data_IF_751624629941
#
_entry.id   IF_751624629941
#
_cell.length_a   1.000
_cell.length_b   1.000
_cell.length_c   1.000
_cell.angle_alpha   90.00
_cell.angle_beta   90.00
_cell.angle_gamma   90.00
#
_symmetry.space_group_name_H-M   'P 1'
#
loop_
_entity.id
_entity.type
_entity.pdbx_description
1 polymer ?
#
# COMPACT_ATOMS: atom_id res chain seq x y z
N UNK A 1 23.57 35.23 -41.30
CA UNK A 1 22.14 34.63 -40.93
C UNK A 1 21.96 33.17 -41.09
N UNK A 2 22.56 32.18 -41.66
CA UNK A 2 22.57 30.87 -41.56
C UNK A 2 22.85 29.66 -40.51
N UNK A 3 23.67 30.23 -39.79
CA UNK A 3 24.68 29.42 -38.61
C UNK A 3 24.01 29.33 -37.04
N UNK A 4 22.82 30.36 -37.32
CA UNK A 4 21.87 30.07 -36.21
C UNK A 4 20.90 29.06 -35.81
N UNK A 5 20.00 28.65 -37.17
CA UNK A 5 19.05 28.14 -37.07
C UNK A 5 19.64 26.57 -37.09
N UNK A 6 20.77 26.48 -37.63
CA UNK A 6 20.88 24.77 -37.02
C UNK A 6 21.40 24.86 -36.07
N UNK A 7 22.05 25.47 -34.91
CA UNK A 7 22.19 25.62 -33.28
C UNK A 7 20.86 25.03 -32.85
N UNK A 8 19.49 25.83 -33.05
CA UNK A 8 17.90 25.47 -32.70
C UNK A 8 17.53 24.25 -33.11
N UNK A 9 18.24 23.40 -33.97
CA UNK A 9 17.42 21.94 -34.09
C UNK A 9 18.25 21.20 -33.47
N UNK A 10 19.49 20.80 -32.70
CA UNK A 10 19.64 20.13 -32.12
C UNK A 10 19.52 19.76 -30.61
N UNK A 11 18.64 20.89 -29.82
CA UNK A 11 18.26 21.05 -28.34
C UNK A 11 16.92 20.17 -28.51
N UNK A 12 16.28 20.18 -29.28
CA UNK A 12 14.96 18.93 -29.64
C UNK A 12 14.89 17.60 -29.24
N UNK A 13 16.42 17.15 -29.82
CA UNK A 13 16.66 15.38 -29.20
C UNK A 13 17.07 14.84 -27.96
N UNK A 14 16.76 15.68 -27.19
CA UNK A 14 17.13 15.14 -25.55
C UNK A 14 15.51 14.22 -25.15
N UNK A 15 15.46 13.00 -26.23
CA UNK A 15 14.48 12.35 -25.87
C UNK A 15 14.85 11.95 -24.25
N UNK A 16 14.29 12.09 -23.50
CA UNK A 16 14.16 12.04 -21.91
C UNK A 16 13.93 10.33 -22.11
N UNK A 17 14.69 9.44 -22.32
CA UNK A 17 14.37 8.00 -22.42
C UNK A 17 13.92 8.02 -20.69
N UNK A 18 12.94 7.94 -20.00
CA UNK A 18 12.42 7.48 -18.70
C UNK A 18 12.61 5.95 -19.14
N UNK A 19 14.10 5.13 -18.66
CA UNK A 19 13.69 4.13 -18.77
C UNK A 19 12.74 4.00 -17.36
N UNK A 20 12.05 3.31 -17.19
CA UNK A 20 11.43 2.65 -16.28
C UNK A 20 11.90 1.47 -15.47
N UNK A 21 13.71 1.82 -15.00
CA UNK A 21 14.25 0.56 -14.46
C UNK A 21 13.07 -0.09 -12.80
N UNK A 22 12.72 -1.35 -13.46
CA UNK A 22 11.47 -2.11 -13.14
C UNK A 22 12.26 -2.77 -11.51
N UNK A 23 11.86 -2.21 -10.38
CA UNK A 23 12.56 -2.25 -9.41
C UNK A 23 13.07 -3.85 -8.65
N UNK A 24 12.89 -4.60 -9.83
CA UNK A 24 13.04 -6.07 -9.12
C UNK A 24 12.05 -6.60 -8.36
N UNK A 25 10.65 -6.12 -8.28
CA UNK A 25 9.94 -6.56 -7.71
C UNK A 25 8.67 -6.19 -8.35
N UNK A 26 7.56 -7.21 -7.73
CA UNK A 26 5.85 -7.11 -8.56
C UNK A 26 5.34 -7.41 -7.04
N UNK A 27 4.01 -6.47 -6.58
CA UNK A 27 3.16 -6.93 -5.94
C UNK A 27 1.74 -6.76 -6.57
N UNK A 28 1.25 -8.08 -6.73
CA UNK A 28 0.24 -8.22 -7.30
C UNK A 28 -0.87 -9.01 -6.39
N UNK A 29 -2.31 -9.14 -6.90
CA UNK A 29 -3.23 -9.58 -6.02
C UNK A 29 -3.19 -10.04 -4.71
N UNK A 30 -3.48 -8.26 -4.43
CA UNK A 30 -3.73 -7.52 -2.76
C UNK A 30 -5.30 -7.49 -3.20
N UNK A 31 -5.46 -8.46 -1.91
CA UNK A 31 -7.01 -8.87 -1.05
C UNK A 31 -7.18 -8.37 0.32
N UNK A 32 -8.21 -7.95 0.73
CA UNK A 32 -8.22 -7.80 1.72
C UNK A 32 -9.84 -8.36 1.96
N UNK A 33 -10.09 -8.57 3.50
CA UNK A 33 -11.43 -9.12 4.48
C UNK A 33 -12.55 -7.68 3.67
N UNK A 34 -13.54 -7.93 3.59
CA UNK A 34 -14.80 -7.07 3.20
C UNK A 34 -15.25 -6.35 4.19
N UNK A 35 -14.96 -6.36 5.57
CA UNK A 35 -15.86 -5.73 6.49
C UNK A 35 -14.88 -5.57 7.32
N UNK A 36 -15.12 -4.42 8.84
CA UNK A 36 -14.41 -4.50 9.81
C UNK A 36 -15.68 -3.57 11.12
N UNK A 37 -15.34 -4.38 11.76
CA UNK A 37 -16.69 -4.03 12.87
C UNK A 37 -16.61 -2.32 13.68
N UNK A 38 -18.31 -2.12 13.55
CA UNK A 38 -18.44 -0.91 14.47
C UNK A 38 -18.18 -0.98 16.09
N UNK A 39 -18.36 -2.32 16.44
CA UNK A 39 -18.30 -2.28 17.66
C UNK A 39 -17.42 -2.50 18.29
N UNK A 40 -16.42 -2.95 17.74
CA UNK A 40 -14.93 -3.16 18.53
C UNK A 40 -13.70 -3.17 17.55
N UNK A 41 -12.47 -3.75 18.09
CA UNK A 41 -11.05 -3.36 16.98
C UNK A 41 -11.17 -4.47 16.32
N UNK A 42 -11.33 -4.87 14.85
CA UNK A 42 -11.34 -5.90 13.96
C UNK A 42 -10.02 -6.29 12.85
N UNK A 43 -9.34 -7.43 12.98
CA UNK A 43 -8.51 -7.77 11.80
C UNK A 43 -8.80 -7.85 11.04
N UNK A 44 -8.77 -7.13 10.29
CA UNK A 44 -8.80 -7.21 8.79
C UNK A 44 -7.77 -7.78 8.19
N UNK A 45 -7.51 -9.23 7.68
CA UNK A 45 -6.56 -9.75 7.10
C UNK A 45 -6.51 -9.27 5.88
N UNK A 46 -5.23 -9.24 5.00
CA UNK A 46 -5.02 -8.81 3.79
C UNK A 46 -4.33 -10.04 3.61
N UNK A 47 -3.73 -10.35 1.60
CA UNK A 47 -2.86 -11.19 0.92
C UNK A 47 -2.58 -10.66 -0.21
N UNK A 48 -1.37 -10.70 -0.78
CA UNK A 48 -0.77 -10.53 -2.50
C UNK A 48 0.25 -11.51 -2.31
N UNK A 49 0.40 -11.35 -3.85
CA UNK A 49 1.85 -12.43 -4.30
C UNK A 49 2.67 -11.37 -4.47
N UNK A 50 4.02 -11.72 -3.91
CA UNK A 50 5.00 -11.08 -4.28
C UNK A 50 6.09 -11.79 -5.27
N UNK A 51 6.88 -10.92 -6.24
CA UNK A 51 7.79 -11.53 -7.12
C UNK A 51 8.64 -10.32 -6.76
N UNK A 52 10.21 -11.28 -6.87
CA UNK A 52 11.20 -10.38 -7.03
C UNK A 52 11.58 -10.49 -5.10
N UNK A 53 12.15 -9.25 -4.46
CA UNK A 53 12.42 -9.02 -3.16
C UNK A 53 12.15 -7.52 -2.81
N UNK A 54 11.68 -7.00 -1.50
CA UNK A 54 11.34 -5.70 -1.18
C UNK A 54 12.11 -5.94 0.25
N UNK A 55 12.54 -4.49 0.30
CA UNK A 55 13.79 -4.31 1.44
C UNK A 55 12.72 -3.32 3.03
N UNK A 56 12.03 -3.12 1.81
CA UNK A 56 10.60 -1.69 2.68
C UNK A 56 9.64 -2.09 1.77
N UNK A 57 7.87 -1.85 2.92
CA UNK A 57 6.81 -1.75 1.92
C UNK A 57 5.83 -0.74 3.13
N UNK A 58 5.08 0.25 2.31
CA UNK A 58 4.24 1.00 2.32
C UNK A 58 2.94 0.74 2.39
N UNK A 59 2.11 0.59 3.46
CA UNK A 59 0.73 0.59 3.40
C UNK A 59 0.02 2.00 3.27
N UNK A 60 -1.04 2.06 2.99
CA UNK A 60 -1.97 3.37 2.39
C UNK A 60 -3.80 2.94 3.24
N UNK A 61 -4.18 3.28 4.06
CA UNK A 61 -5.44 2.63 4.45
C UNK A 61 -6.21 3.97 4.21
N UNK A 62 -6.67 4.09 3.02
CA UNK A 62 -7.27 5.42 2.69
C UNK A 62 -8.94 5.36 2.87
N UNK A 63 -10.10 6.33 2.58
CA UNK A 63 -11.27 6.37 2.20
C UNK A 63 -11.06 6.55 0.38
N UNK A 64 -12.33 5.63 0.36
CA UNK A 64 -12.41 4.74 -1.06
C UNK A 64 -12.13 6.21 -1.99
N UNK A 65 -11.92 6.20 -3.10
CA UNK A 65 -12.03 6.96 -4.04
C UNK A 65 -11.08 7.95 -3.90
N UNK A 66 -9.81 8.29 -2.88
CA UNK A 66 -8.78 8.43 -2.34
C UNK A 66 -7.28 8.04 -2.95
N UNK A 67 -6.84 8.30 -3.65
CA UNK A 67 -5.52 7.97 -3.69
C UNK A 67 -4.11 7.94 -2.97
N UNK A 68 -2.76 7.15 -3.30
CA UNK A 68 -1.84 7.96 -2.06
C UNK A 68 -1.15 8.78 -2.15
N UNK A 69 -0.87 9.44 -3.72
CA UNK A 69 -0.61 11.14 -3.28
C UNK A 69 -1.32 11.94 -2.89
N UNK A 70 -2.74 11.51 -2.48
CA UNK A 70 -3.77 12.61 -1.67
C UNK A 70 -3.18 12.11 0.02
N UNK A 71 -2.81 10.82 0.83
CA UNK A 71 -2.88 10.45 1.25
C UNK A 71 -1.92 11.60 2.44
N UNK A 72 -2.70 11.90 3.67
CA UNK A 72 -1.82 12.51 4.98
C UNK A 72 -0.37 11.60 5.19
N UNK A 73 0.21 11.94 5.76
CA UNK A 73 1.47 11.56 6.77
C UNK A 73 0.75 10.33 7.38
N UNK A 74 -0.04 10.62 8.19
CA UNK A 74 -0.77 9.86 9.21
C UNK A 74 -1.57 8.15 9.18
N UNK A 75 -1.84 8.66 7.48
CA UNK A 75 -2.26 7.26 6.55
C UNK A 75 -1.37 6.57 5.59
N UNK A 76 -0.09 6.74 6.29
CA UNK A 76 1.01 6.29 5.68
C UNK A 76 1.55 5.46 6.31
N UNK A 77 1.76 4.09 6.43
CA UNK A 77 2.35 2.75 7.47
C UNK A 77 3.48 2.85 6.59
N UNK A 78 4.72 2.27 7.56
CA UNK A 78 5.82 1.59 7.18
C UNK A 78 6.44 0.29 7.45
N UNK A 79 6.37 -0.37 6.87
CA UNK A 79 6.89 -2.10 7.22
C UNK A 79 9.00 -1.95 6.67
N UNK A 80 9.41 -1.98 7.61
CA UNK A 80 10.81 -2.46 7.53
C UNK A 80 11.25 -3.90 7.01
N UNK A 81 11.94 -4.73 6.35
CA UNK A 81 12.13 -5.88 6.60
C UNK A 81 12.39 -6.40 5.14
N UNK A 82 13.23 -7.66 4.43
CA UNK A 82 13.59 -8.13 3.65
C UNK A 82 12.01 -9.14 3.77
N UNK A 83 11.68 -9.39 2.48
CA UNK A 83 10.32 -9.81 1.96
C UNK A 83 10.39 -10.56 1.04
N UNK A 84 10.82 -11.60 0.73
CA UNK A 84 11.02 -12.72 -0.23
C UNK A 84 9.66 -13.11 -1.06
N UNK A 85 9.96 -13.70 -2.74
CA UNK A 85 9.22 -13.78 -3.31
C UNK A 85 7.68 -15.00 -3.13
N UNK A 86 6.82 -14.51 -3.28
CA UNK A 86 5.81 -15.53 -2.41
C UNK A 86 4.70 -15.37 -2.03
N UNK A 87 3.53 -15.78 -1.67
CA UNK A 87 2.32 -15.30 -1.15
C UNK A 87 3.05 -15.24 0.12
N UNK A 88 2.48 -13.19 0.23
CA UNK A 88 2.34 -12.68 1.46
C UNK A 88 1.18 -12.84 2.10
N UNK A 89 1.02 -13.20 3.29
CA UNK A 89 -0.53 -12.81 3.92
C UNK A 89 -0.04 -12.14 5.38
N UNK A 90 -1.09 -10.82 5.64
CA UNK A 90 -0.75 -9.86 6.72
C UNK A 90 -2.64 -9.72 7.50
N UNK A 91 -2.24 -9.32 9.00
CA UNK A 91 -3.99 -8.68 9.25
C UNK A 91 -3.37 -6.80 9.39
N UNK A 92 -4.45 -5.96 9.57
CA UNK A 92 -4.55 -4.51 10.14
C UNK A 92 -5.30 -4.90 11.20
N UNK A 93 -4.80 -4.29 12.51
CA UNK A 93 -5.82 -3.90 13.74
C UNK A 93 -6.91 -2.75 12.85
N UNK A 94 -7.99 -2.63 12.83
CA UNK A 94 -8.82 -1.75 12.40
C UNK A 94 -9.57 -1.22 14.02
N UNK A 95 -9.84 0.07 14.09
CA UNK A 95 -10.36 0.65 15.25
C UNK A 95 -12.28 1.17 14.94
N UNK A 96 -13.40 0.33 16.13
CA UNK A 96 -14.29 1.21 15.35
C UNK A 96 -14.64 2.52 14.40
N UNK A 97 -13.42 3.43 14.39
CA UNK A 97 -13.51 4.69 13.18
C UNK A 97 -13.04 4.56 12.18
N UNK A 98 -12.80 3.31 12.31
CA UNK A 98 -11.84 2.74 10.83
C UNK A 98 -10.67 3.36 10.33
N UNK A 99 -9.77 3.20 11.62
CA UNK A 99 -8.28 3.48 11.78
C UNK A 99 -6.94 2.51 12.35
N UNK A 100 -5.93 2.51 11.63
CA UNK A 100 -4.90 1.39 12.33
C UNK A 100 -3.96 1.49 13.05
N UNK A 101 -4.95 0.53 14.07
CA UNK A 101 -4.28 0.36 15.37
C UNK A 101 -2.63 -0.38 15.02
N UNK A 102 -3.02 -1.62 14.58
CA UNK A 102 -2.11 -2.63 14.30
C UNK A 102 -2.03 -3.07 13.11
N UNK A 103 -0.88 -3.46 12.62
CA UNK A 103 -0.40 -4.64 11.68
C UNK A 103 0.64 -5.51 11.70
N UNK A 104 0.63 -6.81 10.99
CA UNK A 104 1.15 -7.80 10.80
C UNK A 104 1.42 -8.71 9.65
N UNK A 105 2.42 -9.14 9.08
CA UNK A 105 3.07 -9.56 8.36
C UNK A 105 3.54 -10.91 8.51
N UNK A 106 3.02 -12.20 8.15
CA UNK A 106 3.14 -13.05 7.92
C UNK A 106 4.12 -13.42 6.30
N UNK A 107 5.12 -13.62 5.97
CA UNK A 107 5.63 -13.90 4.87
C UNK A 107 7.12 -15.50 5.28
N UNK A 108 7.16 -15.72 4.08
CA UNK A 108 7.51 -17.57 4.47
C UNK A 108 8.95 -17.31 5.10
N UNK A 109 9.77 -16.37 5.41
CA UNK A 109 10.90 -16.11 5.61
C UNK A 109 10.78 -14.88 6.22
N UNK A 110 9.88 -13.89 6.89
CA UNK A 110 10.05 -12.44 7.64
C UNK A 110 9.03 -12.15 8.37
N UNK A 111 9.75 -11.38 9.36
CA UNK A 111 9.06 -10.94 11.01
C UNK A 111 7.90 -10.46 11.10
N UNK A 112 7.43 -10.61 11.95
CA UNK A 112 6.17 -9.58 12.95
C UNK A 112 6.44 -8.89 13.36
N UNK A 113 6.54 -7.83 12.59
CA UNK A 113 6.49 -6.49 12.80
C UNK A 113 5.12 -5.48 13.30
N UNK A 114 5.27 -4.64 14.47
CA UNK A 114 4.84 -4.49 15.11
C UNK A 114 4.68 -2.55 14.95
N UNK A 115 3.17 -2.18 15.41
CA UNK A 115 2.34 -0.87 14.43
C UNK A 115 2.58 0.32 14.69
N UNK A 116 2.80 1.18 14.02
CA UNK A 116 2.10 2.51 15.05
C UNK A 116 0.97 3.12 14.16
N UNK A 117 0.06 3.77 14.93
CA UNK A 117 -1.50 3.70 14.99
C UNK A 117 -1.29 5.65 15.14
N UNK A 118 -2.10 6.51 14.24
CA UNK A 118 -2.88 7.55 14.36
C UNK A 118 -4.05 7.65 14.44
N UNK A 119 -5.17 8.44 14.73
CA UNK A 119 -6.59 8.98 14.94
C UNK A 119 -6.88 9.99 13.93
N UNK A 120 -8.05 9.40 13.33
CA UNK A 120 -8.57 10.11 12.26
C UNK A 120 -10.45 9.55 11.81
N UNK A 121 -11.30 10.46 12.50
CA UNK A 121 -12.34 10.37 12.05
C UNK A 121 -13.08 10.82 10.81
N UNK A 122 -14.00 10.58 10.13
CA UNK A 122 -15.21 9.12 10.45
C UNK A 122 -15.05 8.37 9.20
N UNK A 123 -16.17 6.85 9.53
CA UNK A 123 -16.07 5.79 9.26
C UNK A 123 -16.67 6.00 7.47
N UNK A 124 -15.44 5.94 6.41
CA UNK A 124 -15.99 5.66 4.72
C UNK A 124 -15.90 4.07 4.75
N UNK A 125 -16.32 3.79 3.37
CA UNK A 125 -15.57 2.80 2.70
C UNK A 125 -13.93 2.81 2.60
N UNK A 126 -13.29 1.81 2.80
CA UNK A 126 -12.01 2.38 2.78
C UNK A 126 -11.54 0.96 1.81
N UNK A 127 -9.67 1.29 1.47
CA UNK A 127 -9.24 0.50 0.62
C UNK A 127 -8.14 0.54 1.18
N UNK A 128 -7.41 -0.45 1.06
CA UNK A 128 -6.08 -0.88 1.24
C UNK A 128 -5.15 -0.77 -0.04
N UNK A 129 -3.88 0.01 0.14
CA UNK A 129 -2.94 0.57 -0.93
C UNK A 129 -1.28 -0.16 -0.31
N UNK A 130 -0.63 -0.54 -1.45
CA UNK A 130 0.81 -1.03 -0.96
C UNK A 130 1.69 -0.35 -2.00
N UNK A 131 2.95 -0.01 -1.26
CA UNK A 131 3.78 0.00 -2.13
C UNK A 131 5.81 -0.60 -1.99
N UNK A 132 5.79 -1.32 -2.84
CA UNK A 132 6.92 -2.34 -2.59
C UNK A 132 8.62 -1.38 -2.50
N UNK A 133 9.25 -1.29 -2.00
CA UNK A 133 11.03 -0.66 -2.18
C UNK A 133 11.97 -2.03 -2.00
N UNK A 134 13.00 -1.29 -3.41
CA UNK A 134 14.02 -2.55 -3.51
C UNK A 134 15.24 -1.40 -3.46
N UNK A 135 16.11 -1.57 -2.61
CA UNK A 135 17.25 -0.62 -3.09
C UNK A 135 16.97 0.73 -2.69
N UNK A 136 15.88 0.78 -2.12
CA UNK A 136 15.39 2.70 -2.38
C UNK A 136 14.74 2.64 -3.07
N UNK A 137 14.48 2.47 -3.81
CA UNK A 137 13.80 2.75 -5.52
C UNK A 137 12.50 1.79 -5.09
N UNK A 138 11.26 2.97 -5.84
CA UNK A 138 9.92 2.74 -5.22
C UNK A 138 9.12 2.02 -6.63
N UNK A 139 8.39 0.98 -6.34
CA UNK A 139 7.39 0.16 -7.34
C UNK A 139 5.99 1.20 -7.23
N UNK A 140 5.51 1.05 -8.64
CA UNK A 140 3.68 1.32 -8.71
C UNK A 140 3.10 1.42 -7.09
N UNK A 141 1.77 2.02 -7.30
CA UNK A 141 1.04 1.92 -6.11
C UNK A 141 0.35 0.64 -6.29
N UNK A 142 -0.09 -0.17 -5.58
CA UNK A 142 -0.72 -1.35 -5.70
C UNK A 142 -2.14 -1.59 -4.68
N UNK A 143 -3.52 -0.74 -6.01
CA UNK A 143 -4.86 -0.95 -4.69
C UNK A 143 -5.44 -2.55 -4.71
N UNK A 144 -5.89 -3.00 -3.29
CA UNK A 144 -6.74 -3.98 -3.17
C UNK A 144 -7.77 -3.90 -4.37
N UNK A 145 -8.01 -5.65 -4.54
CA UNK A 145 -9.34 -5.51 -5.30
C UNK A 145 -10.14 -5.28 -5.05
N UNK A 146 -10.86 -5.09 -3.47
CA UNK A 146 -11.83 -5.15 -3.05
C UNK A 146 -11.83 -3.76 -2.07
N UNK A 147 -12.97 -3.40 -1.52
CA UNK A 147 -13.01 -2.43 -0.50
C UNK A 147 -13.61 -3.02 0.98
N UNK A 148 -13.13 -2.14 1.72
CA UNK A 148 -13.75 -2.53 3.30
C UNK A 148 -14.79 -1.48 3.84
N UNK A 149 -15.58 -2.38 4.05
CA UNK A 149 -17.15 -1.52 4.58
C UNK A 149 -17.31 -1.36 6.17
N UNK A 150 -17.66 -0.41 6.73
CA UNK A 150 -17.92 -0.82 8.22
C UNK A 150 -19.13 -1.54 8.12
N UNK A 151 -19.13 -2.38 9.00
CA UNK A 151 -19.98 -3.36 9.57
C UNK A 151 -20.67 -2.97 11.29
N UNK A 152 -21.83 -2.86 11.24
CA UNK A 152 -22.55 -2.45 12.55
C UNK A 152 -23.76 -3.26 13.34
N UNK A 153 -23.45 -4.87 12.39
CA UNK A 153 -24.51 -6.11 12.47
C UNK A 153 -24.18 -6.27 13.98
N UNK A 154 -24.79 -6.85 14.30
CA UNK A 154 -25.08 -8.26 15.63
C UNK A 154 -23.99 -9.10 15.57
N UNK A 155 -23.84 -9.69 13.81
CA UNK A 155 -23.23 -10.96 13.71
C UNK A 155 -21.70 -10.56 13.12
N UNK A 156 -20.79 -9.45 13.20
CA UNK A 156 -19.92 -8.97 12.90
C UNK A 156 -19.05 -9.34 14.24
N UNK A 157 -18.15 -10.28 13.85
CA UNK A 157 -17.04 -10.65 14.49
C UNK A 157 -15.60 -10.00 14.87
N UNK A 158 -15.57 -8.84 15.88
CA UNK A 158 -14.58 -8.37 15.60
C UNK A 158 -13.23 -9.83 16.03
N UNK A 159 -13.53 -10.43 16.49
CA UNK A 159 -11.98 -11.54 16.69
C UNK A 159 -11.77 -12.96 16.12
N UNK A 160 -12.26 -12.52 14.53
CA UNK A 160 -11.94 -13.66 13.59
C UNK A 160 -10.85 -13.89 13.41
#
# INVERSE_FOLDING_TARGET
>A
MRRLVLLSLFLFACTLTLEVVYPGHRISGLRTQSTYCTSGNTRVDFAFTLEGRLDRLEFFWLPEGLTPDQARPEERYVLYGLLQAGGVKGWLEVTPSGEVQAASLVAPRGLALKPQGIIVEPLPERRLWLRGYTGGLPGPYVPAANRVYPDSSPYCDPTW
#
